data_IF_637234754900
#
_entry.id   IF_637234754900
#
_cell.length_a   1.000
_cell.length_b   1.000
_cell.length_c   1.000
_cell.angle_alpha   90.00
_cell.angle_beta   90.00
_cell.angle_gamma   90.00
#
_symmetry.space_group_name_H-M   'P 1'
#
loop_
_entity.id
_entity.type
_entity.pdbx_description
1 polymer ?
#
# COMPACT_ATOMS: atom_id res chain seq x y z
N UNK A 1 -4.70 -10.01 27.29
CA UNK A 1 -3.94 -10.68 26.91
C UNK A 1 -2.77 -9.99 26.55
N UNK A 2 -1.26 -10.45 27.33
CA UNK A 2 -0.37 -9.48 27.12
C UNK A 2 0.56 -10.45 26.38
N UNK A 3 1.21 -9.49 24.78
CA UNK A 3 1.67 -10.23 23.59
C UNK A 3 3.56 -10.24 24.17
N UNK A 4 4.02 -11.34 23.78
CA UNK A 4 5.24 -11.10 24.71
C UNK A 4 5.81 -10.61 23.43
N UNK A 5 7.31 -9.40 23.63
CA UNK A 5 7.47 -8.99 22.86
C UNK A 5 8.47 -9.38 21.50
N UNK A 6 8.87 -10.45 22.03
CA UNK A 6 9.53 -11.48 20.74
C UNK A 6 8.58 -12.13 20.07
N UNK A 7 7.13 -12.96 20.23
CA UNK A 7 6.29 -13.74 19.87
C UNK A 7 5.60 -12.58 18.97
N UNK A 8 5.49 -11.25 19.10
CA UNK A 8 4.69 -9.73 18.49
C UNK A 8 5.96 -9.18 17.25
N UNK A 9 7.38 -9.47 17.73
CA UNK A 9 8.56 -9.47 16.61
C UNK A 9 8.62 -10.57 15.41
N UNK A 10 8.58 -11.62 16.29
CA UNK A 10 7.97 -13.04 14.78
C UNK A 10 7.23 -12.99 14.11
N UNK A 11 5.69 -12.41 14.49
CA UNK A 11 4.72 -12.41 13.95
C UNK A 11 4.72 -10.98 12.47
N UNK A 12 5.50 -10.12 13.36
CA UNK A 12 5.41 -8.93 12.28
C UNK A 12 6.56 -9.40 11.58
N UNK A 13 7.84 -10.02 11.67
CA UNK A 13 8.45 -10.50 10.06
C UNK A 13 7.75 -11.32 9.53
N UNK A 14 7.39 -12.17 10.46
CA UNK A 14 6.90 -13.17 9.49
C UNK A 14 5.45 -12.52 8.25
N UNK A 15 4.55 -11.67 8.64
CA UNK A 15 3.59 -11.12 8.03
C UNK A 15 4.44 -10.20 6.71
N UNK A 16 5.86 -9.44 7.34
CA UNK A 16 6.58 -8.64 6.50
C UNK A 16 7.35 -9.80 5.24
N UNK A 17 7.33 -10.85 5.49
CA UNK A 17 7.98 -11.91 4.55
C UNK A 17 6.98 -12.60 3.69
N UNK A 18 5.86 -12.34 4.30
CA UNK A 18 4.75 -12.59 3.38
C UNK A 18 4.15 -11.98 2.46
N UNK A 19 4.05 -10.26 3.15
CA UNK A 19 4.14 -9.21 2.13
C UNK A 19 4.80 -8.92 1.17
N UNK A 20 5.81 -9.47 1.49
CA UNK A 20 7.46 -9.47 0.33
C UNK A 20 7.28 -10.30 -1.05
N UNK A 21 6.42 -11.51 -0.08
CA UNK A 21 6.22 -12.69 -1.41
C UNK A 21 5.36 -12.60 -2.36
N UNK A 22 4.51 -11.71 -1.90
CA UNK A 22 3.16 -11.29 -2.58
C UNK A 22 3.43 -10.35 -3.79
N UNK A 23 4.41 -9.40 -3.29
CA UNK A 23 4.98 -7.82 -3.94
C UNK A 23 5.72 -9.01 -5.04
N UNK A 24 6.32 -9.55 -4.97
CA UNK A 24 7.23 -10.26 -5.83
C UNK A 24 6.58 -11.15 -6.96
N UNK A 25 5.55 -11.73 -6.38
CA UNK A 25 4.69 -12.72 -7.07
C UNK A 25 3.70 -11.34 -8.08
N UNK A 26 2.97 -10.27 -7.74
CA UNK A 26 2.76 -9.09 -8.29
C UNK A 26 3.78 -8.77 -9.76
N UNK A 27 5.31 -8.47 -9.39
CA UNK A 27 6.28 -8.38 -9.93
C UNK A 27 6.07 -9.35 -11.64
N UNK A 28 5.86 -10.62 -11.48
CA UNK A 28 5.29 -11.49 -12.56
C UNK A 28 4.34 -11.15 -13.83
N UNK A 29 3.89 -10.06 -13.71
CA UNK A 29 3.01 -9.58 -14.00
C UNK A 29 3.67 -8.21 -14.90
N UNK A 30 3.61 -8.17 -16.48
CA UNK A 30 4.27 -6.95 -17.14
C UNK A 30 4.03 -5.30 -16.49
N UNK A 31 2.77 -5.51 -16.22
CA UNK A 31 2.07 -4.12 -15.89
C UNK A 31 2.78 -3.79 -14.67
N UNK A 32 2.94 -4.51 -13.98
CA UNK A 32 3.09 -4.20 -12.83
C UNK A 32 4.42 -3.65 -12.45
N UNK A 33 4.56 -2.21 -11.63
CA UNK A 33 5.46 -1.47 -10.97
C UNK A 33 5.76 -1.62 -9.49
N UNK A 34 7.00 -2.54 -9.52
CA UNK A 34 7.46 -2.77 -7.75
C UNK A 34 7.82 -1.38 -7.76
N UNK A 35 7.80 -1.08 -6.69
CA UNK A 35 9.12 -0.30 -5.36
C UNK A 35 9.12 -1.32 -3.92
N UNK A 36 10.16 -1.70 -3.85
CA UNK A 36 10.51 -2.60 -2.08
C UNK A 36 11.24 -1.33 -1.49
N UNK A 37 11.69 -1.13 -0.45
CA UNK A 37 12.33 -0.91 0.76
C UNK A 37 13.91 -1.65 0.25
N UNK A 38 15.21 -0.79 0.20
CA UNK A 38 15.34 0.15 0.56
C UNK A 38 14.84 1.98 -0.48
N UNK A 39 14.70 1.42 -1.68
CA UNK A 39 14.33 2.05 -2.83
C UNK A 39 13.18 3.09 -2.62
N UNK A 40 12.48 3.04 -1.72
CA UNK A 40 10.91 3.78 -1.60
C UNK A 40 11.15 5.31 -2.28
N UNK A 41 10.56 5.91 -3.26
CA UNK A 41 10.80 7.10 -3.48
C UNK A 41 10.44 8.40 -2.84
N UNK A 42 10.42 9.43 -2.54
CA UNK A 42 10.40 10.58 -1.39
C UNK A 42 8.83 10.97 -1.68
N UNK A 43 8.13 10.60 -3.02
CA UNK A 43 6.60 10.92 -3.02
C UNK A 43 6.00 9.79 -2.43
N UNK A 44 6.50 8.58 -2.49
CA UNK A 44 5.82 7.63 -1.88
C UNK A 44 5.72 6.97 -0.53
N UNK A 45 7.02 8.01 -0.01
CA UNK A 45 7.23 7.42 1.63
C UNK A 45 6.25 8.96 2.19
N UNK A 46 6.11 9.78 1.14
CA UNK A 46 5.11 11.27 1.54
C UNK A 46 3.76 10.70 1.96
N UNK A 47 3.03 9.29 0.61
CA UNK A 47 1.86 8.98 0.82
C UNK A 47 2.04 7.80 2.15
N UNK A 48 2.96 7.37 2.58
CA UNK A 48 2.66 6.45 3.69
C UNK A 48 3.12 7.20 4.96
N UNK A 49 3.37 8.30 5.04
CA UNK A 49 3.53 9.45 6.29
C UNK A 49 2.05 10.18 6.28
N UNK A 50 1.22 10.16 5.50
CA UNK A 50 -0.21 10.87 5.06
C UNK A 50 -1.17 9.66 6.03
N UNK A 51 -0.75 8.29 5.92
CA UNK A 51 -1.62 7.13 6.32
C UNK A 51 -1.13 7.08 7.42
N UNK A 52 -0.02 6.87 8.10
CA UNK A 52 0.45 6.97 8.98
C UNK A 52 -0.34 7.94 10.32
N UNK A 53 0.02 9.00 9.63
CA UNK A 53 -0.94 9.98 10.54
C UNK A 53 -2.04 9.84 10.67
N UNK A 54 -2.75 9.94 9.62
CA UNK A 54 -4.22 9.56 9.30
C UNK A 54 -4.99 8.13 10.86
N UNK A 55 -3.98 7.24 10.32
CA UNK A 55 -4.05 6.28 11.40
C UNK A 55 -4.04 6.89 12.77
N UNK A 56 -2.80 7.62 13.60
CA UNK A 56 -2.08 8.20 14.50
C UNK A 56 -3.55 8.96 15.11
N UNK A 57 -4.01 9.80 14.58
CA UNK A 57 -4.86 11.07 14.66
C UNK A 57 -6.68 10.31 14.83
N UNK A 58 -6.40 9.04 14.77
CA UNK A 58 -7.84 8.64 15.03
C UNK A 58 -9.03 8.48 14.02
N UNK A 59 -8.77 9.01 12.46
CA UNK A 59 -9.21 9.29 11.68
C UNK A 59 -9.51 8.36 10.76
N UNK A 60 -8.52 7.20 10.53
CA UNK A 60 -8.47 6.00 9.73
C UNK A 60 -9.34 5.24 10.15
N UNK A 61 -9.50 4.46 8.52
CA UNK A 61 -11.02 3.44 8.63
C UNK A 61 -9.84 1.99 8.44
N UNK A 62 -9.77 1.27 9.62
CA UNK A 62 -9.29 -0.19 9.66
C UNK A 62 -10.56 -1.20 9.57
N UNK A 63 -9.99 -2.08 8.63
CA UNK A 63 -11.31 -3.58 8.20
C UNK A 63 -11.75 -4.35 9.87
N UNK A 64 -12.64 -4.51 10.33
CA UNK A 64 -13.37 -4.86 11.66
C UNK A 64 -12.00 -6.95 11.56
N UNK A 65 -11.85 -7.54 10.24
CA UNK A 65 -11.07 -8.49 10.33
C UNK A 65 -9.29 -8.21 10.38
N UNK A 66 -8.76 -7.28 10.50
CA UNK A 66 -7.69 -7.24 10.76
C UNK A 66 -7.49 -6.67 12.79
N UNK A 67 -7.56 -7.95 13.19
CA UNK A 67 -7.35 -8.30 14.70
C UNK A 67 -6.19 -7.87 15.42
N UNK A 68 -5.76 -7.99 16.13
CA UNK A 68 -4.38 -7.37 17.23
C UNK A 68 -3.30 -8.22 16.33
N UNK A 69 -3.04 -9.19 15.79
CA UNK A 69 -1.92 -9.74 15.40
C UNK A 69 -1.65 -9.27 13.78
N UNK A 70 -0.10 -8.99 13.52
CA UNK A 70 0.31 -8.60 12.79
C UNK A 70 0.18 -9.58 11.29
N UNK A 71 -0.16 -9.37 10.58
CA UNK A 71 -1.08 -9.95 9.20
C UNK A 71 -0.30 -8.86 8.20
N UNK A 72 -0.34 -9.65 7.10
CA UNK A 72 -0.66 -8.46 5.63
C UNK A 72 -1.95 -8.46 5.33
N UNK A 73 -1.96 -6.76 5.33
CA UNK A 73 -2.75 -5.82 5.16
C UNK A 73 -2.22 -4.84 4.16
N UNK A 74 -3.87 -4.13 3.19
CA UNK A 74 -3.87 -3.42 2.05
C UNK A 74 -3.66 -2.15 2.33
N UNK A 75 -3.35 -1.01 2.25
CA UNK A 75 -3.46 0.39 2.27
C UNK A 75 -3.24 0.90 0.56
N UNK A 76 -4.03 2.09 0.31
CA UNK A 76 -3.72 2.27 -1.14
C UNK A 76 -3.79 4.39 -0.76
N UNK A 77 -2.85 4.70 -1.83
CA UNK A 77 -2.37 6.01 -2.09
C UNK A 77 -3.40 7.08 -2.27
N UNK A 78 -4.72 6.51 -3.09
CA UNK A 78 -6.22 7.51 -2.82
C UNK A 78 -6.83 7.64 -1.88
N UNK A 79 -6.84 6.70 -0.86
CA UNK A 79 -7.57 6.42 0.68
C UNK A 79 -6.57 6.63 1.68
N UNK A 80 -6.06 7.60 1.86
CA UNK A 80 -5.19 7.88 3.33
C UNK A 80 -5.82 7.46 4.63
N UNK A 81 -5.75 6.52 5.39
CA UNK A 81 -5.44 5.87 6.54
C UNK A 81 -7.14 5.06 6.26
N UNK A 82 -7.30 4.10 5.28
CA UNK A 82 -7.83 3.16 5.22
C UNK A 82 -6.99 1.82 5.17
N UNK A 83 -6.73 1.13 6.01
CA UNK A 83 -6.17 -0.33 6.10
C UNK A 83 -7.48 -1.38 5.69
N UNK A 84 -7.20 -2.64 4.89
CA UNK A 84 -8.08 -3.67 4.83
C UNK A 84 -7.36 -4.79 4.38
N UNK A 85 -8.18 -5.89 4.95
CA UNK A 85 -7.41 -7.02 4.93
C UNK A 85 -7.50 -7.83 3.39
N UNK A 86 -6.72 -9.00 3.05
CA UNK A 86 -6.53 -9.52 1.77
C UNK A 86 -7.75 -10.07 1.15
N UNK A 87 -9.24 -10.68 2.10
CA UNK A 87 -10.40 -10.43 1.83
C UNK A 87 -11.33 -9.59 1.15
N UNK A 88 -11.21 -8.76 1.90
CA UNK A 88 -12.09 -6.98 1.88
C UNK A 88 -11.39 -6.05 0.79
N UNK A 89 -10.16 -6.64 0.34
CA UNK A 89 -9.59 -5.26 -0.58
C UNK A 89 -9.76 -5.20 -1.94
N UNK A 90 -11.03 -6.18 -2.57
CA UNK A 90 -11.79 -5.81 -3.77
C UNK A 90 -13.33 -4.98 -3.25
N UNK A 91 -13.30 -4.51 -1.76
CA UNK A 91 -14.40 -3.37 -1.56
C UNK A 91 -13.36 -2.26 -1.48
N UNK A 92 -12.42 -1.90 -1.59
CA UNK A 92 -11.73 -0.78 -1.98
C UNK A 92 -11.38 -0.09 -3.40
N UNK A 93 -12.66 -0.05 -4.03
CA UNK A 93 -12.92 0.69 -5.24
C UNK A 93 -12.66 2.14 -5.04
N UNK A 94 -11.45 2.63 -5.81
CA UNK A 94 -11.44 4.44 -6.26
C UNK A 94 -12.65 4.76 -6.67
N UNK A 95 -13.01 6.08 -6.48
CA UNK A 95 -14.09 6.69 -7.02
C UNK A 95 -13.60 6.96 -8.91
N UNK A 96 -14.34 6.85 -9.55
CA UNK A 96 -14.11 6.76 -11.28
C UNK A 96 -13.03 8.54 -11.34
N UNK A 97 -13.18 9.70 -10.69
CA UNK A 97 -12.39 10.53 -10.91
C UNK A 97 -10.87 9.88 -9.98
N UNK A 98 -10.67 9.36 -9.15
CA UNK A 98 -9.72 8.53 -7.95
C UNK A 98 -9.06 7.92 -9.33
N UNK A 99 -9.35 6.93 -9.96
CA UNK A 99 -9.27 5.85 -10.62
C UNK A 99 -8.38 6.04 -11.84
N UNK A 100 -9.11 7.48 -12.33
CA UNK A 100 -8.14 8.27 -13.60
C UNK A 100 -7.03 9.56 -12.98
N UNK A 101 -6.76 9.67 -11.63
CA UNK A 101 -6.06 10.16 -11.14
C UNK A 101 -4.38 9.94 -11.08
N UNK A 102 -3.35 10.17 -11.30
CA UNK A 102 -1.74 9.73 -10.82
C UNK A 102 -1.58 10.17 -9.54
N UNK A 103 -1.28 9.35 -8.48
CA UNK A 103 -0.78 9.37 -6.76
C UNK A 103 0.07 10.38 -7.16
N UNK A 104 1.09 10.27 -8.00
CA UNK A 104 2.15 11.11 -7.61
C UNK A 104 1.96 12.65 -8.09
N UNK A 105 1.36 12.82 -9.35
CA UNK A 105 0.87 14.45 -9.36
C UNK A 105 -0.18 15.10 -9.64
N UNK A 106 -1.03 14.30 -9.04
CA UNK A 106 -2.53 14.52 -9.11
C UNK A 106 -3.09 14.83 -10.18
N UNK A 107 -2.83 14.83 -11.28
CA UNK A 107 -3.50 15.30 -12.32
C UNK A 107 -4.13 13.99 -13.08
N UNK A 108 -4.73 13.99 -13.56
CA UNK A 108 -5.97 13.07 -14.42
C UNK A 108 -4.86 12.39 -15.86
N UNK A 109 -5.50 11.04 -15.91
CA UNK A 109 -4.81 10.53 -17.22
C UNK A 109 -5.79 9.78 -17.65
N UNK A 110 -5.77 9.78 -19.23
CA UNK A 110 -6.19 8.82 -20.14
C UNK A 110 -6.48 7.00 -19.50
N UNK A 111 -4.96 6.60 -18.91
CA UNK A 111 -4.27 5.53 -18.57
C UNK A 111 -3.61 6.15 -17.21
N UNK A 112 -3.64 4.96 -15.84
CA UNK A 112 -2.91 5.03 -15.44
C UNK A 112 -2.63 3.59 -14.96
N UNK A 113 -0.87 3.34 -14.68
CA UNK A 113 -0.09 2.27 -14.53
C UNK A 113 -0.49 1.99 -12.88
N UNK A 114 -0.95 0.70 -12.29
CA UNK A 114 -0.85 0.29 -11.14
C UNK A 114 0.55 -0.31 -10.72
N UNK A 115 0.75 -0.07 -9.48
CA UNK A 115 1.80 -0.27 -8.72
C UNK A 115 1.55 -0.62 -7.16
N UNK A 116 2.96 -1.60 -6.80
CA UNK A 116 2.60 -1.97 -5.51
C UNK A 116 3.85 -1.90 -4.83
N UNK A 117 3.95 -1.13 -3.33
CA UNK A 117 4.53 -0.84 -2.79
C UNK A 117 4.51 -1.99 -1.25
N UNK A 118 5.63 -2.56 -0.65
CA UNK A 118 5.91 -3.00 0.66
C UNK A 118 6.38 -1.86 1.71
N UNK A 119 5.51 -2.09 2.54
CA UNK A 119 6.05 -1.35 3.85
C UNK A 119 6.01 -2.19 5.30
N UNK A 120 7.17 -3.29 5.71
CA UNK A 120 6.90 -3.69 6.34
C UNK A 120 5.31 -4.90 5.95
N UNK A 121 4.78 -5.29 7.16
CA UNK A 121 3.16 -6.13 6.37
C UNK A 121 2.48 -5.43 5.60
N UNK A 122 2.57 -4.42 5.19
CA UNK A 122 1.49 -3.13 4.58
C UNK A 122 1.85 -3.47 2.97
N UNK A 123 1.07 -4.27 2.05
CA UNK A 123 1.33 -3.67 0.82
C UNK A 123 0.47 -2.89 0.08
N UNK A 124 0.82 -1.67 -0.40
CA UNK A 124 0.64 -0.27 -0.63
C UNK A 124 0.25 -0.08 -2.30
N UNK A 125 -0.81 -0.10 -2.44
CA UNK A 125 -1.23 0.02 -3.69
C UNK A 125 -1.25 1.90 -4.57
N UNK A 126 -0.48 1.76 -5.47
CA UNK A 126 -0.62 2.99 -6.16
C UNK A 126 -0.99 3.05 -7.61
N UNK A 127 -1.24 4.45 -8.23
CA UNK A 127 -1.36 4.80 -9.70
C UNK A 127 -0.74 5.58 -10.15
N UNK A 128 0.38 5.37 -11.34
CA UNK A 128 0.77 6.67 -12.00
C UNK A 128 0.25 6.88 -13.55
N UNK A 129 0.52 8.27 -13.93
CA UNK A 129 0.32 8.06 -15.54
C UNK A 129 1.52 8.22 -16.40
N UNK A 130 1.18 8.18 -17.57
CA UNK A 130 2.45 7.42 -18.00
C UNK A 130 4.00 8.70 -18.04
N UNK A 131 4.03 9.51 -17.59
CA UNK A 131 4.73 10.48 -17.73
C UNK A 131 5.89 10.25 -16.40
N UNK A 132 4.83 9.78 -14.99
CA UNK A 132 5.44 9.39 -13.77
C UNK A 132 6.19 8.12 -14.07
N UNK A 133 5.41 7.21 -14.39
CA UNK A 133 5.47 6.19 -14.81
C UNK A 133 6.94 5.85 -15.55
N UNK A 134 7.50 6.45 -16.67
CA UNK A 134 8.22 6.49 -17.69
C UNK A 134 9.07 8.19 -17.58
N UNK A 135 9.73 8.63 -16.03
CA UNK A 135 10.74 9.44 -16.07
C UNK A 135 11.47 10.32 -17.65
N UNK A 136 12.01 8.97 -17.52
CA UNK A 136 12.95 8.97 -18.48
C UNK A 136 13.07 9.48 -20.11
N UNK A 137 11.37 9.05 -20.56
CA UNK A 137 11.15 9.66 -21.84
C UNK A 137 10.89 11.09 -21.84
#
# INVERSE_FOLDING_TARGET
MSTHPTALADQLHAASADAHRRVLRAAEHPWARLTASPDTPPWLASLFQRHALALLAGRGRICPHTGASPRVVHAFAWAPGLIVCPACRHLATPDPIEDSTCDQCRRRADRVWAGIAQVGPILFGYGLCDTCHHPDR
#
